data_IF_080369354392
#
_entry.id   IF_080369354392
#
_cell.length_a   1.000
_cell.length_b   1.000
_cell.length_c   1.000
_cell.angle_alpha   90.00
_cell.angle_beta   90.00
_cell.angle_gamma   90.00
#
_symmetry.space_group_name_H-M   'P 1'
#
loop_
_entity.id
_entity.type
_entity.pdbx_description
1 polymer ?
#
# COMPACT_ATOMS: atom_id res chain seq x y z
N UNK A 1 -8.51 -30.82 -23.84
CA UNK A 1 -8.08 -30.20 -22.86
C UNK A 1 -8.87 -29.06 -23.14
N UNK A 2 -10.10 -28.43 -22.54
CA UNK A 2 -10.53 -27.10 -22.89
C UNK A 2 -9.89 -26.03 -22.47
N UNK A 3 -10.46 -24.61 -22.73
CA UNK A 3 -9.64 -23.66 -22.96
C UNK A 3 -9.32 -23.39 -21.11
N UNK A 4 -10.06 -23.90 -20.49
CA UNK A 4 -10.31 -23.56 -19.20
C UNK A 4 -8.89 -24.14 -17.74
N UNK A 5 -8.86 -25.92 -18.88
CA UNK A 5 -7.92 -26.76 -18.61
C UNK A 5 -6.44 -26.28 -18.54
N UNK A 6 -6.42 -25.87 -20.16
CA UNK A 6 -4.96 -25.07 -20.10
C UNK A 6 -4.42 -23.90 -19.49
N UNK A 7 -5.49 -22.96 -19.10
CA UNK A 7 -5.32 -22.20 -18.31
C UNK A 7 -4.54 -22.39 -16.44
N UNK A 8 -5.53 -23.41 -15.96
CA UNK A 8 -5.36 -24.14 -15.10
C UNK A 8 -3.96 -24.74 -14.77
N UNK A 9 -3.51 -25.49 -16.04
CA UNK A 9 -1.96 -26.01 -16.34
C UNK A 9 -1.03 -25.12 -15.96
N UNK A 10 -1.53 -24.29 -16.87
CA UNK A 10 -0.16 -23.30 -16.90
C UNK A 10 -0.20 -22.41 -15.76
N UNK A 11 -1.28 -22.09 -14.83
CA UNK A 11 -1.24 -21.58 -13.68
C UNK A 11 -0.58 -22.47 -12.46
N UNK A 12 -0.71 -23.51 -12.33
CA UNK A 12 -0.17 -24.31 -11.86
C UNK A 12 1.60 -24.42 -11.88
N UNK A 13 2.22 -23.66 -12.93
CA UNK A 13 3.87 -24.35 -13.35
C UNK A 13 4.23 -23.30 -11.96
N UNK A 14 5.42 -24.08 -11.73
CA UNK A 14 6.84 -23.13 -10.93
C UNK A 14 6.54 -21.62 -11.51
N UNK A 15 7.43 -21.89 -13.01
CA UNK A 15 7.62 -20.39 -13.69
C UNK A 15 6.03 -19.26 -13.42
N UNK A 16 5.29 -19.95 -13.98
CA UNK A 16 3.85 -18.66 -13.35
C UNK A 16 4.00 -18.51 -12.17
N UNK A 17 3.70 -19.23 -11.31
CA UNK A 17 3.70 -18.83 -10.38
C UNK A 17 4.76 -17.86 -8.92
N UNK A 18 6.25 -18.18 -9.65
CA UNK A 18 7.03 -17.40 -9.40
C UNK A 18 6.68 -16.42 -10.36
N UNK A 19 6.73 -16.25 -11.34
CA UNK A 19 6.48 -15.15 -11.79
C UNK A 19 5.59 -13.45 -11.43
N UNK A 20 4.20 -14.43 -10.81
CA UNK A 20 3.45 -13.93 -10.16
C UNK A 20 3.69 -13.42 -8.68
N UNK A 21 4.14 -14.21 -7.65
CA UNK A 21 4.87 -14.06 -6.84
C UNK A 21 5.52 -12.58 -6.75
N UNK A 22 6.54 -12.32 -7.84
CA UNK A 22 7.57 -11.25 -8.16
C UNK A 22 6.64 -10.33 -8.18
N UNK A 23 5.82 -10.29 -8.98
CA UNK A 23 4.98 -9.24 -9.51
C UNK A 23 4.43 -8.47 -8.49
N UNK A 24 3.59 -9.39 -7.68
CA UNK A 24 2.68 -9.22 -6.16
C UNK A 24 4.21 -8.40 -4.96
N UNK A 25 5.15 -9.06 -5.13
CA UNK A 25 6.14 -8.76 -4.34
C UNK A 25 6.07 -6.63 -4.56
N UNK A 26 6.76 -6.72 -6.15
CA UNK A 26 6.93 -5.61 -6.43
C UNK A 26 5.58 -4.63 -6.67
N UNK A 27 4.38 -4.63 -6.50
CA UNK A 27 3.48 -3.96 -6.22
C UNK A 27 3.36 -3.75 -4.68
N UNK A 28 3.47 -4.54 -3.87
CA UNK A 28 3.32 -4.41 -2.37
C UNK A 28 4.28 -3.18 -2.06
N UNK A 29 5.63 -3.53 -2.05
CA UNK A 29 6.88 -2.50 -2.20
C UNK A 29 6.29 -1.36 -2.76
N UNK A 30 5.74 -1.22 -3.91
CA UNK A 30 5.68 0.19 -4.89
C UNK A 30 4.48 1.16 -3.85
N UNK A 31 3.06 -0.02 -3.21
CA UNK A 31 2.62 0.94 -2.11
C UNK A 31 3.30 0.87 -0.75
N UNK A 32 4.02 0.28 -0.61
CA UNK A 32 4.59 0.72 1.47
C UNK A 32 5.79 2.19 0.92
N UNK A 33 6.38 2.08 -0.11
CA UNK A 33 6.90 3.26 -0.46
C UNK A 33 6.22 4.58 -0.29
N UNK A 34 5.17 4.40 -1.04
CA UNK A 34 3.69 5.33 -1.34
C UNK A 34 3.16 6.22 0.48
N UNK A 35 2.97 4.79 0.83
CA UNK A 35 2.38 4.65 1.79
C UNK A 35 3.71 5.09 3.38
N UNK A 36 4.49 4.83 3.10
CA UNK A 36 6.29 5.81 4.12
C UNK A 36 6.33 7.19 3.52
N UNK A 37 5.92 7.55 2.36
CA UNK A 37 5.86 9.01 1.99
C UNK A 37 4.64 9.80 2.78
N UNK A 38 3.66 8.98 2.63
CA UNK A 38 2.41 9.42 3.71
C UNK A 38 2.43 10.16 4.65
N UNK A 39 2.97 8.64 5.67
CA UNK A 39 3.56 9.00 7.15
C UNK A 39 4.98 9.78 7.03
N UNK A 40 5.42 10.18 6.38
CA UNK A 40 6.90 11.46 6.59
C UNK A 40 5.87 12.96 6.51
N UNK A 41 4.80 13.45 5.82
CA UNK A 41 3.55 14.32 5.87
C UNK A 41 2.98 14.23 6.96
N UNK A 42 2.52 13.49 7.87
CA UNK A 42 2.26 13.56 9.34
C UNK A 42 2.35 13.87 10.59
N UNK A 43 2.00 15.06 11.05
CA UNK A 43 2.80 15.11 12.56
C UNK A 43 2.44 14.31 13.70
N UNK A 44 3.81 13.75 13.89
CA UNK A 44 3.07 13.29 15.33
C UNK A 44 4.64 13.49 16.27
N UNK A 45 4.24 13.32 17.78
CA UNK A 45 5.05 13.53 18.85
C UNK A 45 5.12 11.91 19.94
N UNK A 46 6.58 11.19 19.76
CA UNK A 46 7.68 11.55 19.32
C UNK A 46 7.67 11.76 17.41
N UNK A 47 8.70 12.47 16.58
CA UNK A 47 8.39 12.09 15.16
C UNK A 47 8.65 11.06 14.69
N UNK A 48 9.32 10.04 15.04
CA UNK A 48 9.27 8.71 14.71
C UNK A 48 8.46 7.39 15.35
N UNK A 49 7.73 7.93 15.92
CA UNK A 49 6.29 7.18 16.41
C UNK A 49 5.94 6.33 15.13
N UNK A 50 5.62 4.66 15.65
CA UNK A 50 5.72 4.22 14.61
C UNK A 50 3.75 4.40 14.69
N UNK A 51 3.50 4.54 13.53
CA UNK A 51 2.00 4.00 13.35
C UNK A 51 1.95 2.89 12.25
N UNK A 52 0.61 2.40 12.90
CA UNK A 52 0.29 1.39 11.89
C UNK A 52 -0.91 1.66 10.49
N UNK A 53 -0.84 0.99 9.40
CA UNK A 53 -1.46 1.25 8.24
C UNK A 53 -3.10 2.39 8.38
N UNK A 54 -3.81 1.65 9.44
CA UNK A 54 -4.98 2.77 9.70
C UNK A 54 -5.06 3.72 10.01
N UNK A 55 -3.76 4.26 11.00
CA UNK A 55 -3.60 4.91 12.01
C UNK A 55 -2.79 6.26 10.83
N UNK A 56 -2.11 5.71 10.12
CA UNK A 56 -1.58 6.83 8.85
C UNK A 56 -2.99 7.51 8.25
N UNK A 57 -3.75 6.20 7.67
CA UNK A 57 -4.82 6.74 6.93
C UNK A 57 -6.02 8.29 7.53
N UNK A 58 -6.38 7.87 9.13
CA UNK A 58 -7.14 8.57 10.00
C UNK A 58 -6.39 9.67 10.01
N UNK A 59 -5.27 9.80 10.52
CA UNK A 59 -4.48 10.56 10.86
C UNK A 59 -4.09 11.37 9.48
N UNK A 60 -3.86 11.33 8.68
CA UNK A 60 -3.99 11.83 7.34
C UNK A 60 -4.86 12.78 6.81
N UNK A 61 -5.95 11.99 7.14
CA UNK A 61 -7.34 12.22 7.38
C UNK A 61 -7.94 13.81 8.07
N UNK A 62 -7.56 13.21 9.29
CA UNK A 62 -7.76 14.60 10.08
C UNK A 62 -6.60 15.86 10.05
N UNK A 63 -5.51 15.48 9.67
CA UNK A 63 -4.53 16.85 9.25
C UNK A 63 -4.75 17.46 8.07
N UNK A 64 -5.29 16.29 7.03
CA UNK A 64 -5.70 17.90 5.86
C UNK A 64 -7.00 18.55 6.10
N UNK A 65 -8.22 17.83 7.41
CA UNK A 65 -9.45 18.59 7.71
C UNK A 65 -8.71 19.53 8.71
N UNK A 66 -7.89 19.40 9.81
CA UNK A 66 -7.10 20.69 10.59
C UNK A 66 -6.88 21.72 9.45
N UNK A 67 -5.71 21.41 8.42
CA UNK A 67 -5.14 22.70 7.43
C UNK A 67 -6.48 23.55 6.60
N UNK A 68 -7.46 22.35 6.26
CA UNK A 68 -8.68 23.39 5.56
C UNK A 68 -9.18 24.39 6.91
N UNK A 69 -9.59 23.95 7.61
CA UNK A 69 -9.85 25.23 8.65
C UNK A 69 -8.58 26.14 9.42
N UNK A 70 -7.79 25.79 9.00
CA UNK A 70 -6.86 26.91 9.70
C UNK A 70 -6.66 27.83 8.53
N UNK A 71 -6.56 27.57 6.91
CA UNK A 71 -6.92 28.30 6.05
C UNK A 71 -7.98 29.22 5.75
N UNK A 72 -9.14 28.41 6.66
CA UNK A 72 -10.50 29.20 6.49
C UNK A 72 -10.57 30.05 7.54
N UNK A 73 -9.87 30.09 8.36
CA UNK A 73 -9.55 31.20 9.42
C UNK A 73 -8.85 32.11 9.42
#
# INVERSE_FOLDING_TARGET
>A
LTREERRRRRRATAKYRTAHATRERIRVEAFNVAFGELRRLLPTLPPDKKLSKIEILRLAICYISYLNHVLDV
#
